data_IF_618010803174
#
_entry.id   IF_618010803174
#
_cell.length_a   1.000
_cell.length_b   1.000
_cell.length_c   1.000
_cell.angle_alpha   90.00
_cell.angle_beta   90.00
_cell.angle_gamma   90.00
#
_symmetry.space_group_name_H-M   'P 1'
#
loop_
_entity.id
_entity.type
_entity.pdbx_description
1 polymer ?
#
# COMPACT_ATOMS: atom_id res chain seq x y z
N UNK A 1 59.23 25.84 67.76
CA UNK A 1 58.82 25.13 66.45
C UNK A 1 57.79 25.30 66.13
N UNK A 2 57.14 25.66 65.10
CA UNK A 2 56.03 25.97 64.72
C UNK A 2 55.92 25.08 63.52
N UNK A 3 54.69 24.15 63.74
CA UNK A 3 53.79 23.02 62.63
C UNK A 3 53.31 23.60 61.50
N UNK A 4 53.79 23.95 60.22
CA UNK A 4 52.96 24.54 59.62
C UNK A 4 51.37 23.12 58.79
N UNK A 5 50.29 23.73 58.73
CA UNK A 5 48.97 23.20 58.39
C UNK A 5 49.03 23.73 57.05
N UNK A 6 48.79 22.44 56.02
CA UNK A 6 48.75 22.30 54.78
C UNK A 6 47.29 22.73 54.63
N UNK A 7 46.74 23.51 53.46
CA UNK A 7 45.24 23.59 52.71
C UNK A 7 44.63 22.17 52.32
N UNK A 8 43.99 22.25 52.58
CA UNK A 8 43.56 20.60 51.87
C UNK A 8 42.55 21.31 50.65
N UNK A 9 42.40 21.32 49.22
CA UNK A 9 41.65 21.82 48.53
C UNK A 9 41.02 20.34 48.16
N UNK A 10 39.43 21.43 47.89
CA UNK A 10 38.40 20.36 47.17
C UNK A 10 38.33 19.47 46.31
N UNK A 11 38.19 18.28 46.31
CA UNK A 11 38.22 17.12 45.41
C UNK A 11 36.28 17.11 44.43
N UNK A 12 36.26 17.73 43.68
CA UNK A 12 35.50 17.72 42.81
C UNK A 12 34.98 16.83 41.65
N UNK A 13 34.17 15.80 42.47
CA UNK A 13 34.04 14.14 41.79
C UNK A 13 33.22 14.61 40.32
N UNK A 14 33.91 14.60 39.07
CA UNK A 14 33.35 14.82 37.72
C UNK A 14 32.63 13.46 37.13
N UNK A 15 31.41 13.37 37.30
CA UNK A 15 30.38 12.05 36.66
C UNK A 15 30.52 12.13 35.28
N UNK A 16 31.30 11.93 34.55
CA UNK A 16 30.78 11.69 32.92
C UNK A 16 29.99 10.68 32.80
N UNK A 17 28.37 11.20 32.27
CA UNK A 17 27.18 10.50 31.79
C UNK A 17 27.81 9.99 30.20
N UNK A 18 28.45 9.04 30.47
CA UNK A 18 28.21 7.92 28.59
C UNK A 18 26.57 8.08 28.52
N UNK A 19 26.04 8.92 27.92
CA UNK A 19 24.61 8.59 27.04
C UNK A 19 25.44 8.04 25.82
N UNK A 20 24.92 6.59 25.97
CA UNK A 20 25.32 5.62 24.54
C UNK A 20 23.94 5.87 23.44
N UNK A 21 24.40 6.71 22.39
CA UNK A 21 23.57 6.87 21.24
C UNK A 21 23.22 5.40 20.55
N UNK A 22 22.58 4.79 21.06
CA UNK A 22 22.29 3.51 20.37
C UNK A 22 21.92 3.62 18.73
N UNK A 23 22.88 2.90 17.86
CA UNK A 23 22.26 3.30 16.54
C UNK A 23 20.88 3.08 16.67
N UNK A 24 20.64 4.20 15.63
CA UNK A 24 19.22 4.00 14.89
C UNK A 24 19.35 2.63 14.49
N UNK A 25 18.51 1.92 14.25
CA UNK A 25 17.98 0.68 13.25
C UNK A 25 17.41 1.07 12.27
N UNK A 26 18.40 1.24 11.17
CA UNK A 26 17.73 1.68 9.48
C UNK A 26 16.18 1.29 9.67
N UNK A 27 15.19 1.57 9.76
CA UNK A 27 14.36 1.09 9.50
C UNK A 27 14.07 0.46 7.93
N UNK A 28 13.63 -0.59 8.50
CA UNK A 28 13.55 -1.62 6.75
C UNK A 28 12.71 -0.94 6.17
N UNK A 29 12.50 -0.41 4.85
CA UNK A 29 11.94 0.09 4.06
C UNK A 29 11.70 -0.92 3.77
N UNK A 30 9.96 -1.44 4.64
CA UNK A 30 8.88 -2.61 3.38
C UNK A 30 9.18 -2.32 1.90
N UNK A 31 9.43 -3.46 1.28
CA UNK A 31 9.21 -3.24 0.04
C UNK A 31 7.65 -3.56 -0.22
N UNK A 32 7.17 -2.25 -0.87
CA UNK A 32 5.75 -1.88 -1.42
C UNK A 32 5.67 -3.25 -2.53
N UNK A 33 4.68 -4.06 -2.02
CA UNK A 33 4.99 -4.78 -2.98
C UNK A 33 3.93 -4.23 -4.32
N UNK A 34 5.01 -4.63 -5.60
CA UNK A 34 3.76 -3.76 -6.59
C UNK A 34 2.38 -4.52 -6.93
N UNK A 35 1.92 -4.22 -7.00
CA UNK A 35 0.44 -4.65 -7.44
C UNK A 35 -0.42 -4.41 -8.47
N UNK A 36 -1.12 -4.65 -9.26
CA UNK A 36 -1.77 -4.40 -10.51
C UNK A 36 -3.14 -4.79 -10.41
N UNK A 37 -4.42 -3.83 -11.18
CA UNK A 37 -5.69 -4.31 -11.23
C UNK A 37 -5.64 -4.72 -12.63
N UNK A 38 -6.15 -6.04 -13.00
CA UNK A 38 -6.70 -6.46 -14.41
C UNK A 38 -7.89 -6.93 -14.86
N UNK A 39 -8.72 -5.92 -15.41
CA UNK A 39 -9.59 -5.47 -16.26
C UNK A 39 -9.90 -7.35 -16.75
N UNK A 40 -10.62 -7.93 -16.21
CA UNK A 40 -11.07 -9.33 -16.82
C UNK A 40 -12.47 -9.06 -17.52
N UNK A 41 -12.78 -7.99 -18.29
CA UNK A 41 -14.54 -8.21 -18.36
C UNK A 41 -14.18 -6.85 -19.82
N UNK A 42 -14.87 -6.86 -20.64
CA UNK A 42 -15.48 -5.62 -21.61
C UNK A 42 -15.86 -4.49 -21.34
N UNK A 43 -16.18 -4.24 -20.43
CA UNK A 43 -16.45 -2.65 -19.56
C UNK A 43 -15.04 -2.19 -19.14
N UNK A 44 -14.84 -0.59 -19.16
CA UNK A 44 -13.88 0.13 -18.75
C UNK A 44 -13.89 0.22 -17.66
N UNK A 45 -12.62 0.42 -16.68
CA UNK A 45 -13.07 0.54 -15.34
C UNK A 45 -12.41 1.50 -14.74
N UNK A 46 -13.26 2.64 -13.86
CA UNK A 46 -12.05 4.16 -13.29
C UNK A 46 -11.04 2.93 -12.65
N UNK A 47 -9.43 3.64 -12.58
CA UNK A 47 -8.75 3.22 -11.50
C UNK A 47 -7.68 4.49 -11.24
N UNK A 48 -7.41 4.15 -10.01
CA UNK A 48 -6.16 5.13 -9.42
C UNK A 48 -5.23 4.77 -8.86
N UNK A 49 -3.88 5.21 -9.49
CA UNK A 49 -2.34 4.87 -9.47
C UNK A 49 -2.41 4.96 -7.58
N UNK A 50 -2.52 6.32 -7.08
CA UNK A 50 -2.24 6.49 -5.95
C UNK A 50 -3.76 7.17 -4.94
N UNK A 51 -3.94 6.85 -3.58
CA UNK A 51 -4.80 7.31 -3.24
C UNK A 51 -4.73 8.36 -2.64
N UNK A 52 -5.85 9.80 -3.16
CA UNK A 52 -5.57 10.83 -3.14
C UNK A 52 -6.39 11.64 -3.78
N UNK A 53 -6.68 11.46 -5.19
CA UNK A 53 -7.63 12.23 -6.30
C UNK A 53 -9.08 11.85 -5.83
N UNK A 54 -9.78 12.54 -6.32
CA UNK A 54 -11.20 12.80 -5.46
C UNK A 54 -11.99 11.85 -7.26
N UNK A 55 -11.46 11.63 -8.24
CA UNK A 55 -11.81 10.74 -9.33
C UNK A 55 -10.59 10.30 -9.90
N UNK A 56 -11.06 8.96 -10.44
CA UNK A 56 -10.09 8.32 -10.62
C UNK A 56 -9.17 9.01 -11.53
N UNK A 57 -7.87 8.19 -11.54
CA UNK A 57 -6.98 8.44 -12.80
C UNK A 57 -6.78 8.39 -14.03
N UNK A 58 -7.39 7.23 -14.44
CA UNK A 58 -7.83 6.48 -15.71
C UNK A 58 -8.81 5.82 -15.68
N UNK A 59 -9.39 5.11 -17.25
CA UNK A 59 -10.50 3.93 -17.57
C UNK A 59 -9.21 3.20 -17.98
N UNK A 60 -9.06 1.74 -17.30
CA UNK A 60 -8.28 0.31 -17.76
C UNK A 60 -10.11 0.19 -19.29
N UNK A 61 -8.79 -0.35 -20.11
CA UNK A 61 -10.06 -0.37 -21.03
C UNK A 61 -9.79 -2.07 -20.70
N UNK A 62 -10.80 -2.64 -21.49
CA UNK A 62 -11.51 -4.01 -21.89
C UNK A 62 -9.99 -4.69 -21.86
N UNK A 63 -9.81 -6.31 -21.09
CA UNK A 63 -8.61 -7.12 -21.01
C UNK A 63 -7.16 -6.37 -20.74
N UNK A 64 -6.85 -5.43 -20.07
CA UNK A 64 -5.81 -4.95 -19.49
C UNK A 64 -5.62 -4.75 -18.48
N UNK A 65 -3.89 -4.87 -17.68
CA UNK A 65 -3.72 -4.60 -16.13
C UNK A 65 -2.74 -3.09 -16.42
N UNK A 66 -2.91 -2.40 -15.39
CA UNK A 66 -2.25 -1.23 -15.38
C UNK A 66 -0.73 -0.95 -15.24
N UNK A 67 0.15 -2.31 -15.23
CA UNK A 67 1.10 -2.39 -15.54
C UNK A 67 1.32 -1.83 -16.93
N UNK A 68 1.00 -2.78 -17.68
CA UNK A 68 1.03 -3.27 -19.06
C UNK A 68 0.64 -1.91 -19.62
N UNK A 69 -0.63 -1.12 -19.39
CA UNK A 69 -1.44 -0.19 -20.06
C UNK A 69 -0.67 0.93 -19.71
N UNK A 70 -0.35 1.22 -18.50
CA UNK A 70 0.06 2.62 -17.76
C UNK A 70 1.65 2.69 -16.96
N UNK A 71 1.94 1.44 -17.01
CA UNK A 71 3.16 1.31 -16.95
C UNK A 71 3.11 2.04 -14.96
N UNK A 72 2.24 1.54 -14.56
CA UNK A 72 1.64 1.98 -13.11
C UNK A 72 2.64 1.18 -12.07
N UNK A 73 3.55 1.20 -11.17
CA UNK A 73 4.42 0.22 -10.31
C UNK A 73 2.82 -0.25 -9.59
N UNK A 74 1.96 0.10 -8.91
CA UNK A 74 0.94 0.15 -7.86
C UNK A 74 -0.89 0.54 -8.56
N UNK A 75 -1.77 0.57 -7.89
CA UNK A 75 -3.08 0.82 -8.16
C UNK A 75 -3.63 0.44 -6.90
N UNK A 76 -4.20 1.99 -6.24
CA UNK A 76 -4.94 1.85 -5.03
C UNK A 76 -6.28 1.85 -4.87
N UNK A 77 -7.00 1.86 -5.67
CA UNK A 77 -7.97 1.76 -5.88
C UNK A 77 -9.49 1.26 -7.50
N UNK A 78 -10.01 0.76 -7.07
CA UNK A 78 -11.04 0.76 -8.79
C UNK A 78 -12.63 0.92 -8.54
N UNK A 79 -13.20 1.44 -9.28
CA UNK A 79 -14.45 2.18 -9.24
C UNK A 79 -15.32 1.27 -10.12
N UNK A 80 -16.45 0.73 -10.06
CA UNK A 80 -17.58 0.55 -11.59
C UNK A 80 -18.78 1.50 -11.07
N UNK A 81 -18.76 1.48 -12.34
CA UNK A 81 -20.01 2.80 -12.37
C UNK A 81 -21.71 1.93 -12.27
N UNK A 82 -22.58 3.05 -12.31
CA UNK A 82 -23.72 2.76 -12.54
C UNK A 82 -24.09 1.57 -13.20
N UNK A 83 -25.22 1.10 -13.28
CA UNK A 83 -25.89 -0.41 -13.53
C UNK A 83 -24.65 -1.63 -14.12
N UNK A 84 -23.61 -1.63 -13.41
CA UNK A 84 -23.03 -2.45 -13.19
C UNK A 84 -22.89 -3.35 -12.22
N UNK A 85 -21.84 -4.37 -12.11
CA UNK A 85 -21.95 -5.13 -10.79
C UNK A 85 -20.33 -5.70 -11.10
N UNK A 86 -19.39 -6.38 -9.67
CA UNK A 86 -18.18 -6.69 -9.99
C UNK A 86 -18.27 -7.94 -9.18
N UNK A 87 -17.74 -9.13 -10.22
CA UNK A 87 -16.57 -10.39 -9.03
C UNK A 87 -15.33 -9.78 -9.01
N UNK A 88 -14.74 -9.36 -7.52
CA UNK A 88 -13.27 -9.32 -7.53
C UNK A 88 -12.59 -10.38 -7.03
N UNK A 89 -11.37 -10.52 -7.88
CA UNK A 89 -10.71 -12.02 -7.09
C UNK A 89 -9.87 -11.11 -7.12
N UNK A 90 -8.48 -11.43 -5.99
CA UNK A 90 -7.17 -11.76 -5.84
C UNK A 90 -6.06 -12.71 -5.25
N UNK A 91 -4.66 -12.53 -5.67
CA UNK A 91 -3.65 -13.66 -5.58
C UNK A 91 -2.31 -12.90 -4.87
N UNK A 92 -1.56 -13.24 -4.02
CA UNK A 92 -0.35 -12.54 -3.81
C UNK A 92 -0.01 -11.51 -4.66
N UNK A 93 0.74 -10.70 -4.54
CA UNK A 93 1.17 -9.57 -5.80
C UNK A 93 2.81 -10.28 -6.11
N UNK A 94 2.99 -9.94 -7.30
CA UNK A 94 3.79 -10.34 -8.04
C UNK A 94 4.02 -12.34 -8.13
N UNK A 95 2.88 -12.79 -7.62
CA UNK A 95 3.66 -14.28 -8.00
C UNK A 95 2.38 -15.14 -9.32
N UNK A 96 2.44 -15.69 -9.82
CA UNK A 96 1.85 -16.42 -10.88
C UNK A 96 0.89 -17.51 -10.52
N UNK A 97 0.32 -17.22 -9.05
CA UNK A 97 -0.67 -17.90 -8.05
C UNK A 97 -2.11 -17.94 -8.59
N UNK A 98 -2.79 -18.99 -8.67
CA UNK A 98 -4.11 -19.03 -8.92
C UNK A 98 -4.77 -17.89 -8.20
N UNK A 99 -5.74 -17.44 -9.09
CA UNK A 99 -6.80 -16.32 -8.37
C UNK A 99 -8.24 -17.08 -7.04
N UNK A 100 -8.21 -16.11 -6.07
CA UNK A 100 -8.96 -16.17 -5.07
C UNK A 100 -10.12 -15.35 -5.00
N UNK A 101 -11.42 -15.75 -5.25
CA UNK A 101 -12.85 -14.92 -4.77
C UNK A 101 -12.26 -13.75 -3.42
N UNK A 102 -12.41 -12.79 -3.85
CA UNK A 102 -12.45 -11.98 -2.37
C UNK A 102 -13.79 -11.01 -1.98
N UNK A 103 -14.55 -10.51 -3.48
CA UNK A 103 -15.59 -9.74 -2.99
C UNK A 103 -16.20 -9.40 -4.15
N UNK A 104 -17.57 -9.33 -4.34
CA UNK A 104 -18.74 -8.82 -4.98
C UNK A 104 -19.89 -7.92 -4.59
N UNK A 105 -19.96 -6.78 -5.40
CA UNK A 105 -20.60 -5.44 -5.31
C UNK A 105 -21.14 -4.69 -6.42
N UNK A 106 -21.98 -3.91 -6.59
CA UNK A 106 -22.89 -3.59 -7.42
C UNK A 106 -22.42 -1.97 -7.45
N UNK A 107 -22.57 -1.06 -8.45
CA UNK A 107 -21.77 0.29 -8.39
C UNK A 107 -23.05 1.14 -8.60
N UNK A 108 -22.93 2.46 -8.36
CA UNK A 108 -21.82 2.88 -8.50
C UNK A 108 -21.31 3.39 -7.00
N UNK A 109 -19.69 2.29 -6.50
CA UNK A 109 -19.16 2.50 -5.58
C UNK A 109 -17.62 2.36 -6.51
N UNK A 110 -16.87 2.31 -5.08
CA UNK A 110 -15.13 1.90 -5.34
C UNK A 110 -14.61 1.51 -3.81
N UNK A 111 -13.60 0.35 -3.91
CA UNK A 111 -12.85 -0.08 -3.44
C UNK A 111 -11.39 -0.02 -3.26
N UNK A 112 -11.14 -0.05 -2.41
CA UNK A 112 -9.55 0.05 -2.25
C UNK A 112 -9.06 -1.18 -2.06
N UNK A 113 -7.48 -1.27 -2.77
CA UNK A 113 -6.68 -2.74 -2.65
C UNK A 113 -5.55 -2.11 -2.19
N UNK A 114 -5.36 -3.82 -1.90
CA UNK A 114 -3.93 -3.40 -1.08
C UNK A 114 -2.45 -4.28 -1.82
N UNK A 115 -1.64 -3.21 -1.50
CA UNK A 115 -0.73 -3.83 -2.56
C UNK A 115 0.38 -5.17 -2.05
N UNK A 116 -0.28 -5.79 -1.11
CA UNK A 116 0.03 -7.45 -0.71
C UNK A 116 -0.54 -8.10 -1.65
N UNK A 117 -1.78 -7.68 -2.90
CA UNK A 117 -2.28 -8.68 -3.42
C UNK A 117 -2.76 -7.90 -4.96
N UNK A 118 -2.01 -8.52 -6.01
CA UNK A 118 -2.74 -8.61 -7.64
C UNK A 118 -4.56 -8.56 -7.55
N UNK A 119 -5.35 -7.57 -8.13
CA UNK A 119 -6.34 -7.74 -8.20
C UNK A 119 -6.91 -7.64 -10.08
N UNK A 120 -7.78 -9.15 -9.84
CA UNK A 120 -9.02 -9.16 -11.11
C UNK A 120 -10.29 -9.24 -11.07
N UNK A 121 -10.45 -8.32 -12.07
CA UNK A 121 -12.19 -7.40 -12.10
C UNK A 121 -12.96 -8.36 -13.38
N UNK A 122 -13.93 -8.83 -12.79
CA UNK A 122 -15.06 -9.72 -13.36
C UNK A 122 -16.31 -8.58 -13.56
N UNK A 123 -16.50 -7.34 -14.30
CA UNK A 123 -17.37 -6.34 -14.32
C UNK A 123 -18.79 -7.04 -15.16
N UNK A 124 -19.96 -7.02 -15.02
CA UNK A 124 -21.01 -7.17 -15.47
C UNK A 124 -22.15 -6.87 -15.55
N UNK A 125 -22.91 -6.14 -16.81
CA UNK A 125 -23.95 -5.09 -16.76
C UNK A 125 -25.28 -5.70 -16.00
N UNK A 126 -26.00 -5.32 -15.21
CA UNK A 126 -27.29 -5.40 -14.39
C UNK A 126 -28.60 -5.34 -15.53
N UNK A 127 -29.58 -6.59 -15.14
CA UNK A 127 -29.35 -7.83 -13.85
C UNK A 127 -28.37 -8.78 -14.31
N UNK A 128 -27.52 -8.76 -13.32
CA UNK A 128 -26.67 -9.91 -13.51
C UNK A 128 -27.24 -10.76 -12.27
N UNK A 129 -27.45 -12.34 -12.23
CA UNK A 129 -27.28 -13.22 -11.12
C UNK A 129 -25.59 -13.28 -10.47
N UNK A 130 -24.45 -12.87 -11.09
CA UNK A 130 -23.23 -13.51 -10.63
C UNK A 130 -22.82 -12.28 -9.61
N UNK A 131 -23.63 -11.41 -9.66
CA UNK A 131 -23.72 -10.43 -8.14
C UNK A 131 -25.18 -9.89 -7.74
#
# INVERSE_FOLDING_TARGET
MSPRRVSSWFAALVVAATAGLAPAGAAQAAARPDNYIFNNSNVGVGVWHDDGDPIYNAVLPAYKNTWDEYGWDHASRYYIGRGYCVRTFRRAAGTGGAWSFWDSFRGPDSRATSFAYDYQLQVHRLPSTLC
#
